data_IF_618058040345
#
_entry.id   IF_618058040345
#
_cell.length_a   1.000
_cell.length_b   1.000
_cell.length_c   1.000
_cell.angle_alpha   90.00
_cell.angle_beta   90.00
_cell.angle_gamma   90.00
#
_symmetry.space_group_name_H-M   'P 1'
#
loop_
_entity.id
_entity.type
_entity.pdbx_description
1 polymer ?
#
# COMPACT_ATOMS: atom_id res chain seq x y z
N UNK A 1 11.10 10.17 -10.64
CA UNK A 1 10.12 9.36 -10.08
C UNK A 1 10.93 10.35 -8.64
N UNK A 2 10.43 11.10 -7.84
CA UNK A 2 11.28 11.38 -7.21
C UNK A 2 11.36 10.12 -5.83
N UNK A 3 12.66 10.63 -5.53
CA UNK A 3 13.26 9.27 -4.09
C UNK A 3 12.24 9.16 -3.05
N UNK A 4 11.37 10.58 -2.46
CA UNK A 4 10.21 10.23 -1.38
C UNK A 4 8.86 9.77 -2.05
N UNK A 5 8.63 9.38 -3.32
CA UNK A 5 7.63 7.99 -3.74
C UNK A 5 8.10 6.90 -3.31
N UNK A 6 9.41 6.37 -4.06
CA UNK A 6 9.78 5.55 -4.15
C UNK A 6 9.92 4.78 -2.16
N UNK A 7 10.84 5.56 -1.45
CA UNK A 7 10.80 5.59 -0.34
C UNK A 7 9.37 5.15 0.78
N UNK A 8 8.49 5.75 0.24
CA UNK A 8 7.13 5.33 0.45
C UNK A 8 6.38 4.47 0.19
N UNK A 9 7.02 3.93 -0.99
CA UNK A 9 6.60 2.58 -1.43
C UNK A 9 7.27 1.28 -1.05
N UNK A 10 8.59 1.81 -0.87
CA UNK A 10 9.74 0.61 -0.38
C UNK A 10 9.33 -0.14 1.23
N UNK A 11 8.75 1.39 1.97
CA UNK A 11 8.41 1.32 3.43
C UNK A 11 7.56 0.44 3.92
N UNK A 12 6.32 0.28 2.69
CA UNK A 12 5.02 -0.68 2.58
C UNK A 12 5.26 -2.32 2.81
N UNK A 13 6.77 -2.73 2.20
CA UNK A 13 6.54 -3.95 2.12
C UNK A 13 7.04 -4.16 3.51
N UNK A 14 7.57 -3.74 3.80
CA UNK A 14 8.37 -4.62 5.29
C UNK A 14 7.42 -3.87 6.66
N UNK A 15 5.90 -2.96 6.44
CA UNK A 15 5.40 -2.97 6.98
C UNK A 15 3.86 -4.15 6.59
N UNK A 16 3.83 -4.39 5.51
CA UNK A 16 3.17 -5.26 5.07
C UNK A 16 3.46 -7.10 6.12
N UNK A 17 4.64 -7.16 6.11
CA UNK A 17 5.41 -8.00 6.67
C UNK A 17 4.78 -8.39 8.13
N UNK A 18 5.08 -6.73 8.72
CA UNK A 18 4.86 -7.10 10.03
C UNK A 18 3.37 -7.30 10.62
N UNK A 19 2.35 -6.48 9.56
CA UNK A 19 1.04 -6.79 9.87
C UNK A 19 0.59 -7.95 9.29
N UNK A 20 1.40 -9.05 8.88
CA UNK A 20 0.95 -10.16 8.74
C UNK A 20 1.30 -11.03 10.12
N UNK A 21 2.68 -10.76 10.19
CA UNK A 21 3.12 -11.63 11.29
C UNK A 21 2.51 -11.47 12.72
N UNK A 22 1.87 -9.79 13.10
CA UNK A 22 1.17 -9.27 14.32
C UNK A 22 -0.40 -10.03 14.02
N UNK A 23 -0.89 -9.98 12.95
CA UNK A 23 -1.84 -10.83 12.87
C UNK A 23 -2.24 -12.72 13.06
N UNK A 24 -0.82 -12.91 12.58
CA UNK A 24 -0.43 -14.49 13.51
C UNK A 24 -0.68 -14.42 15.12
N UNK A 25 0.87 -14.24 15.24
CA UNK A 25 0.51 -14.06 16.96
C UNK A 25 -0.35 -13.16 17.30
N UNK A 26 -1.03 -12.38 17.23
CA UNK A 26 -2.21 -11.83 17.53
C UNK A 26 -3.63 -13.20 17.69
N UNK A 27 -3.69 -14.27 16.50
CA UNK A 27 -4.60 -15.18 16.67
C UNK A 27 -4.21 -15.85 17.45
N UNK A 28 -2.62 -16.19 17.32
CA UNK A 28 -1.99 -17.15 18.19
C UNK A 28 -2.88 -17.31 19.99
N UNK A 29 -2.33 -15.71 20.36
CA UNK A 29 -3.16 -15.04 21.88
C UNK A 29 -4.76 -15.33 22.20
N UNK A 30 -5.42 -14.86 21.01
CA UNK A 30 -6.78 -14.77 21.34
C UNK A 30 -7.03 -16.45 21.23
N UNK A 31 -6.32 -17.34 20.43
CA UNK A 31 -7.00 -19.05 20.82
C UNK A 31 -6.57 -19.13 22.15
N UNK A 32 -5.24 -18.96 22.65
CA UNK A 32 -4.72 -19.34 24.11
C UNK A 32 -5.41 -18.48 24.90
N UNK A 33 -5.63 -17.27 25.05
CA UNK A 33 -5.92 -16.24 26.10
C UNK A 33 -7.74 -16.39 26.55
N UNK A 34 -8.48 -17.00 25.27
CA UNK A 34 -10.13 -16.77 25.02
C UNK A 34 -10.22 -18.12 26.19
N UNK A 35 -9.98 -19.21 26.50
CA UNK A 35 -10.31 -20.18 26.87
C UNK A 35 -12.23 -21.31 26.58
N UNK A 36 -12.39 -20.42 25.58
CA UNK A 36 -13.38 -21.10 24.29
C UNK A 36 -13.32 -22.12 24.08
N UNK A 37 -12.16 -22.82 23.72
CA UNK A 37 -12.14 -24.40 22.97
C UNK A 37 -11.14 -25.00 23.71
N UNK A 38 -11.54 -26.23 23.70
CA UNK A 38 -10.89 -27.35 24.25
C UNK A 38 -9.54 -27.13 23.55
N UNK A 39 -8.35 -27.15 24.14
CA UNK A 39 -7.20 -27.46 23.02
C UNK A 39 -6.56 -28.75 23.29
N UNK A 40 -6.48 -29.36 21.87
CA UNK A 40 -6.49 -30.89 21.81
C UNK A 40 -4.45 -30.81 21.76
N UNK A 41 -4.84 -29.94 21.59
CA UNK A 41 -3.12 -30.13 20.69
C UNK A 41 -2.41 -28.61 20.92
N UNK A 42 -1.02 -28.07 21.83
CA UNK A 42 -0.57 -26.80 22.04
C UNK A 42 1.01 -26.74 21.04
N UNK A 43 0.92 -26.21 20.15
CA UNK A 43 1.94 -26.64 19.24
C UNK A 43 3.16 -25.15 19.97
N UNK A 44 4.82 -25.77 20.42
CA UNK A 44 5.84 -25.04 21.21
C UNK A 44 5.77 -23.72 20.69
N UNK A 45 5.82 -22.76 21.20
CA UNK A 45 5.70 -21.17 20.97
C UNK A 45 7.09 -20.84 19.83
N UNK A 46 7.95 -21.47 20.03
CA UNK A 46 9.23 -21.38 19.06
C UNK A 46 8.81 -21.54 17.93
N UNK A 47 8.05 -22.96 17.00
CA UNK A 47 8.11 -23.61 16.20
C UNK A 47 7.07 -22.82 15.35
N UNK A 48 6.07 -22.32 16.44
CA UNK A 48 4.52 -21.29 16.02
C UNK A 48 5.73 -20.26 15.37
N UNK A 49 6.14 -19.91 15.94
CA UNK A 49 6.77 -18.46 15.69
C UNK A 49 7.57 -18.19 14.28
N UNK A 50 7.62 -19.33 14.34
CA UNK A 50 9.29 -19.47 12.86
C UNK A 50 8.09 -20.24 11.62
N UNK A 51 7.26 -20.71 12.24
CA UNK A 51 6.19 -20.90 11.32
C UNK A 51 5.04 -20.02 10.63
N UNK A 52 4.69 -18.75 11.31
CA UNK A 52 4.95 -17.38 11.22
C UNK A 52 5.44 -16.52 10.18
N UNK A 53 6.71 -16.60 10.54
CA UNK A 53 7.70 -15.58 10.34
C UNK A 53 7.63 -16.49 8.38
N UNK A 54 7.54 -17.78 8.35
CA UNK A 54 7.50 -18.64 6.62
C UNK A 54 6.85 -18.03 5.95
N UNK A 55 5.18 -18.68 6.61
CA UNK A 55 3.71 -17.83 6.46
C UNK A 55 4.11 -16.35 5.50
N UNK A 56 4.64 -15.29 6.15
CA UNK A 56 4.39 -13.82 6.07
C UNK A 56 5.41 -13.75 4.94
N UNK A 57 6.71 -14.47 4.65
CA UNK A 57 7.09 -14.54 3.85
C UNK A 57 6.42 -15.56 2.35
N UNK A 58 5.91 -15.94 2.30
CA UNK A 58 5.62 -16.88 1.25
C UNK A 58 4.20 -15.27 1.08
N UNK A 59 3.28 -15.32 2.08
CA UNK A 59 2.18 -14.33 1.75
C UNK A 59 2.65 -13.02 0.96
N UNK A 60 3.97 -12.00 1.58
CA UNK A 60 4.34 -11.06 0.89
C UNK A 60 4.64 -11.61 -0.85
N UNK A 61 4.94 -12.84 -1.09
CA UNK A 61 4.85 -13.24 -2.33
C UNK A 61 4.07 -13.13 -3.10
N UNK A 62 3.20 -14.16 -2.96
CA UNK A 62 1.25 -13.65 -3.31
C UNK A 62 0.90 -12.53 -3.42
N UNK A 63 1.19 -11.28 -2.31
CA UNK A 63 0.82 -9.95 -2.51
C UNK A 63 1.81 -9.03 -3.74
N UNK A 64 2.81 -9.72 -3.87
CA UNK A 64 3.40 -8.97 -5.31
C UNK A 64 2.80 -9.40 -6.21
N UNK A 65 3.05 -11.08 -6.62
CA UNK A 65 1.56 -11.18 -7.58
C UNK A 65 0.34 -11.02 -7.94
N UNK A 66 -0.50 -10.15 -6.81
CA UNK A 66 -1.25 -9.61 -6.70
C UNK A 66 -1.43 -8.32 -7.30
N UNK A 67 -0.36 -7.49 -7.31
CA UNK A 67 -0.45 -6.36 -7.86
C UNK A 67 -0.80 -5.40 -7.03
N UNK A 68 -0.26 -5.92 -5.58
CA UNK A 68 -0.39 -4.87 -4.71
C UNK A 68 0.30 -3.65 -4.54
N UNK A 69 1.43 -4.18 -4.73
CA UNK A 69 2.57 -3.12 -4.95
C UNK A 69 2.69 -2.01 -5.95
N UNK A 70 1.94 -2.72 -7.29
CA UNK A 70 1.72 -2.26 -8.36
C UNK A 70 1.83 -0.43 -7.90
N UNK A 71 2.85 0.59 -8.69
CA UNK A 71 3.20 2.21 -8.46
C UNK A 71 1.90 2.78 -9.15
N UNK A 72 0.70 3.06 -8.63
CA UNK A 72 -0.09 3.57 -8.71
C UNK A 72 -0.69 4.20 -8.10
N UNK A 73 -0.41 6.03 -8.02
CA UNK A 73 -0.18 6.63 -6.69
C UNK A 73 -1.59 7.07 -6.57
N UNK A 74 -2.32 7.69 -7.63
CA UNK A 74 -3.72 8.33 -8.07
C UNK A 74 -4.53 7.19 -7.74
N UNK A 75 -4.61 5.87 -6.87
CA UNK A 75 -5.74 4.98 -6.24
C UNK A 75 -6.18 5.02 -5.06
N UNK A 76 -8.01 5.49 -5.91
CA UNK A 76 -8.46 5.88 -4.62
C UNK A 76 -8.51 4.56 -3.07
N UNK A 77 -8.56 5.04 -2.21
CA UNK A 77 -8.59 4.12 -0.98
C UNK A 77 -9.10 2.63 -0.85
N UNK A 78 -10.37 3.14 -1.32
CA UNK A 78 -11.39 1.71 -1.76
C UNK A 78 -11.01 0.79 -2.44
N UNK A 79 -10.17 1.24 -4.06
CA UNK A 79 -9.48 0.27 -4.61
C UNK A 79 -8.13 -0.55 -4.06
N UNK A 80 -7.39 0.43 -2.94
CA UNK A 80 -5.89 -0.55 -2.32
C UNK A 80 -7.09 -1.14 -1.26
N UNK A 81 -8.17 -1.38 -0.75
CA UNK A 81 -9.01 -2.14 0.50
C UNK A 81 -9.26 -3.17 -0.75
N UNK A 82 -9.69 -2.91 -1.95
CA UNK A 82 -10.10 -4.27 -2.42
C UNK A 82 -9.29 -5.24 -2.82
N UNK A 83 -7.82 -4.57 -3.31
CA UNK A 83 -6.66 -5.76 -3.25
C UNK A 83 -5.97 -6.50 -2.10
N UNK A 84 -6.37 -5.82 -1.00
CA UNK A 84 -5.68 -6.34 0.57
C UNK A 84 -6.81 -7.23 0.55
N UNK A 85 -8.05 -7.16 0.43
CA UNK A 85 -8.62 -8.19 0.28
C UNK A 85 -8.55 -9.67 -0.51
N UNK A 86 -8.28 -9.13 -1.58
CA UNK A 86 -8.18 -10.05 -2.93
C UNK A 86 -6.74 -10.84 -2.05
N UNK A 87 -5.79 -10.17 -2.01
CA UNK A 87 -4.20 -11.02 -1.69
C UNK A 87 -4.71 -11.39 -0.63
N UNK A 88 -5.00 -10.89 0.69
CA UNK A 88 -5.20 -11.98 1.81
C UNK A 88 -5.84 -13.08 1.49
N UNK A 89 -7.32 -13.02 0.69
CA UNK A 89 -7.39 -14.71 0.57
C UNK A 89 -6.88 -15.06 -0.32
N UNK A 90 -6.10 -14.64 -1.43
CA UNK A 90 -5.20 -15.75 -2.31
C UNK A 90 -4.47 -16.10 -1.47
N UNK A 91 -3.49 -15.09 -0.37
CA UNK A 91 -2.50 -15.90 0.58
C UNK A 91 -3.72 -16.94 1.28
N UNK A 92 -4.37 -16.86 1.77
CA UNK A 92 -5.66 -18.23 2.96
C UNK A 92 -5.50 -19.09 1.96
N UNK A 93 -6.06 -19.16 0.96
CA UNK A 93 -5.82 -19.88 -0.32
C UNK A 93 -4.70 -20.75 -0.27
N UNK A 94 -3.61 -20.50 -0.30
CA UNK A 94 -2.27 -20.96 -0.38
C UNK A 94 -2.04 -21.52 0.82
N UNK A 95 -2.34 -21.14 2.36
CA UNK A 95 -2.11 -21.68 3.27
C UNK A 95 -2.99 -23.13 3.22
N UNK A 96 -3.81 -23.14 3.10
CA UNK A 96 -4.90 -23.83 3.01
C UNK A 96 -4.70 -25.50 2.33
N UNK A 97 -4.14 -25.02 0.90
CA UNK A 97 -3.79 -26.32 0.17
C UNK A 97 -2.49 -26.55 0.35
N UNK A 98 -1.40 -25.68 1.24
CA UNK A 98 -0.35 -26.11 1.92
C UNK A 98 -1.05 -27.03 3.36
N UNK A 99 -1.46 -26.87 4.20
CA UNK A 99 -1.69 -27.52 4.87
C UNK A 99 -2.60 -29.16 4.51
N UNK A 100 -3.06 -28.77 3.96
CA UNK A 100 -3.68 -29.95 3.20
C UNK A 100 -2.73 -30.94 2.22
N UNK A 101 -2.02 -30.82 1.63
CA UNK A 101 -1.25 -31.82 1.98
C UNK A 101 -0.19 -31.88 2.73
N UNK A 102 0.44 -31.44 3.66
CA UNK A 102 1.37 -31.74 4.87
C UNK A 102 0.93 -32.28 5.87
N UNK A 103 -0.44 -32.57 5.80
CA UNK A 103 -1.18 -33.40 7.23
C UNK A 103 -0.82 -33.01 8.63
N UNK A 104 0.12 -32.55 9.24
CA UNK A 104 1.11 -32.44 10.33
C UNK A 104 0.97 -30.75 11.06
N UNK A 105 0.82 -29.82 10.42
CA UNK A 105 1.30 -28.57 11.02
C UNK A 105 0.33 -27.51 11.41
N UNK A 106 -0.49 -27.45 11.20
CA UNK A 106 -1.40 -27.12 12.22
C UNK A 106 -3.01 -27.66 12.67
N UNK A 107 -3.45 -28.37 13.88
CA UNK A 107 -4.33 -28.78 14.22
C UNK A 107 -5.20 -27.50 14.56
N UNK A 108 -5.06 -26.17 14.40
CA UNK A 108 -6.16 -25.81 14.58
C UNK A 108 -6.72 -24.92 13.68
N UNK A 109 -7.49 -25.32 12.90
CA UNK A 109 -8.36 -24.70 11.79
C UNK A 109 -8.80 -22.89 11.89
N UNK A 110 -8.79 -22.53 13.72
CA UNK A 110 -9.63 -21.44 14.13
C UNK A 110 -8.38 -20.57 14.03
N UNK A 111 -7.34 -20.85 14.43
CA UNK A 111 -6.32 -20.08 13.90
C UNK A 111 -5.66 -19.38 12.75
N UNK A 112 -5.69 -20.36 11.93
CA UNK A 112 -5.51 -19.87 10.38
C UNK A 112 -6.90 -19.12 10.15
N UNK A 113 -8.41 -19.44 10.49
CA UNK A 113 -9.42 -17.93 9.91
C UNK A 113 -9.43 -16.85 10.90
N UNK A 114 -8.63 -17.19 11.90
CA UNK A 114 -8.59 -15.91 12.89
C UNK A 114 -7.40 -14.80 12.23
N UNK A 115 -6.40 -15.39 12.08
CA UNK A 115 -5.22 -14.66 11.56
C UNK A 115 -5.55 -14.38 10.11
N UNK A 116 -5.97 -14.91 9.08
CA UNK A 116 -6.71 -14.25 7.95
C UNK A 116 -7.68 -13.03 8.45
N UNK A 117 -8.44 -13.10 9.02
CA UNK A 117 -9.17 -11.96 9.60
C UNK A 117 -9.00 -11.07 9.62
N UNK A 118 -7.68 -11.25 11.00
CA UNK A 118 -6.78 -9.87 11.36
C UNK A 118 -5.98 -9.53 10.58
N UNK A 119 -5.53 -10.14 9.12
CA UNK A 119 -4.56 -10.17 8.49
C UNK A 119 -4.95 -8.78 7.72
N UNK A 120 -6.57 -9.02 6.95
CA UNK A 120 -7.36 -8.18 6.61
C UNK A 120 -7.79 -6.67 7.03
N UNK A 121 -7.84 -6.83 8.60
CA UNK A 121 -7.97 -5.75 9.33
C UNK A 121 -6.80 -4.72 9.64
N UNK A 122 -5.40 -5.54 9.65
CA UNK A 122 -4.43 -4.67 9.80
C UNK A 122 -3.61 -4.28 8.55
N UNK A 123 -4.04 -4.68 7.88
CA UNK A 123 -3.48 -4.96 6.55
C UNK A 123 -4.30 -3.18 5.97
N UNK A 124 -5.79 -3.34 6.21
CA UNK A 124 -6.42 -2.36 5.86
C UNK A 124 -6.27 -0.86 6.71
N UNK A 125 -6.27 -1.31 8.18
CA UNK A 125 -5.73 -0.40 9.19
C UNK A 125 -4.75 0.35 7.91
N UNK A 126 -3.16 -0.15 7.98
CA UNK A 126 -1.85 -0.05 7.54
C UNK A 126 -2.18 0.87 6.31
N UNK A 127 -3.46 0.74 5.19
CA UNK A 127 -3.60 1.36 4.18
C UNK A 127 -4.06 2.55 4.13
N UNK A 128 -4.96 3.04 5.32
CA UNK A 128 -5.63 3.65 5.69
C UNK A 128 -4.21 5.07 6.89
N UNK A 129 -3.80 4.49 7.59
CA UNK A 129 -2.85 5.37 7.99
C UNK A 129 -1.93 5.85 7.11
N UNK A 130 -0.90 4.66 6.03
CA UNK A 130 -0.10 5.14 4.56
C UNK A 130 -0.73 6.07 3.97
N UNK A 131 -2.18 5.89 4.03
CA UNK A 131 -3.35 7.16 3.36
C UNK A 131 -3.08 8.72 3.94
N UNK A 132 -3.22 8.41 4.98
CA UNK A 132 -3.39 9.98 6.11
C UNK A 132 -1.92 10.15 5.90
N UNK A 133 -1.26 9.78 6.62
CA UNK A 133 0.47 10.00 6.23
C UNK A 133 0.69 11.11 4.53
N UNK A 134 0.45 10.12 3.44
CA UNK A 134 0.78 10.93 2.55
C UNK A 134 0.01 12.54 2.16
N UNK A 135 -1.70 11.99 2.49
CA UNK A 135 -1.86 13.59 2.50
C UNK A 135 -2.05 14.76 3.43
N UNK A 136 -1.14 14.16 4.56
CA UNK A 136 -0.39 15.08 5.43
C UNK A 136 1.07 15.94 4.64
N UNK A 137 1.50 14.71 4.50
CA UNK A 137 2.70 15.34 3.63
C UNK A 137 2.42 16.01 1.87
N UNK A 138 1.79 15.56 1.19
CA UNK A 138 0.94 16.51 0.37
C UNK A 138 0.52 18.15 0.76
N UNK A 139 0.18 18.05 2.11
CA UNK A 139 -0.39 19.57 2.29
C UNK A 139 0.69 20.54 2.69
N UNK A 140 1.98 19.69 3.24
CA UNK A 140 3.28 20.26 3.64
C UNK A 140 3.52 20.86 2.28
N UNK A 141 3.48 20.17 1.42
CA UNK A 141 3.98 20.27 -0.28
C UNK A 141 5.46 19.38 -0.60
N UNK A 142 5.57 18.46 0.61
CA UNK A 142 6.44 16.94 0.60
C UNK A 142 5.97 16.28 -0.53
N UNK A 143 6.57 15.81 -1.45
CA UNK A 143 6.61 14.56 -2.67
C UNK A 143 5.60 14.71 -3.57
N UNK A 144 5.14 16.03 -3.82
CA UNK A 144 4.03 16.63 -4.79
C UNK A 144 4.47 16.47 -6.09
N UNK A 145 3.65 16.54 -6.89
CA UNK A 145 4.26 16.22 -8.51
C UNK A 145 4.64 17.91 -8.97
N UNK A 146 5.44 18.11 -9.88
CA UNK A 146 5.87 20.01 -10.57
C UNK A 146 5.09 18.86 -11.12
N UNK A 147 4.18 19.77 -12.11
CA UNK A 147 3.59 19.57 -13.56
C UNK A 147 3.59 21.30 -14.07
N UNK A 148 3.52 21.22 -15.15
CA UNK A 148 3.71 22.18 -15.77
C UNK A 148 2.35 21.89 -16.83
N UNK A 149 1.15 23.04 -17.34
CA UNK A 149 0.18 23.12 -17.70
C UNK A 149 0.15 23.90 -19.28
N UNK A 150 0.03 23.16 -20.36
CA UNK A 150 0.35 23.58 -21.98
C UNK A 150 -1.43 23.86 -22.17
N UNK A 151 -1.63 25.01 -22.31
CA UNK A 151 -2.98 25.36 -23.20
C UNK A 151 -3.25 26.62 -22.40
N UNK A 152 -4.62 26.72 -23.68
CA UNK A 152 -5.37 28.07 -22.68
C UNK A 152 -7.17 27.68 -23.09
N UNK A 153 -7.28 26.56 -22.86
CA UNK A 153 -8.72 26.27 -23.00
C UNK A 153 -9.16 26.38 -21.53
N UNK A 154 -10.72 26.10 -21.62
CA UNK A 154 -11.80 26.60 -20.16
C UNK A 154 -11.05 25.43 -19.61
N UNK A 155 -11.14 24.04 -20.20
CA UNK A 155 -10.94 23.25 -19.50
C UNK A 155 -9.36 23.21 -18.51
N UNK A 156 -8.25 23.93 -19.45
CA UNK A 156 -7.31 23.84 -18.11
C UNK A 156 -6.81 24.71 -17.26
N UNK A 157 -8.11 25.95 -17.61
CA UNK A 157 -8.49 27.23 -16.12
C UNK A 157 -8.93 25.88 -15.12
N UNK A 158 -9.89 25.11 -15.52
CA UNK A 158 -10.63 24.59 -14.35
C UNK A 158 -9.74 23.32 -13.51
N UNK A 159 -8.97 22.71 -14.56
CA UNK A 159 -7.82 21.77 -14.23
C UNK A 159 -6.66 22.95 -13.05
N UNK A 160 -6.26 24.33 -13.13
CA UNK A 160 -5.62 24.44 -12.50
C UNK A 160 -5.83 25.18 -11.13
N UNK A 161 -7.36 25.55 -11.03
CA UNK A 161 -8.50 26.04 -10.14
C UNK A 161 -8.54 24.49 -9.25
N UNK A 162 -8.75 23.60 -9.80
CA UNK A 162 -8.74 22.29 -9.24
C UNK A 162 -7.81 21.88 -8.37
N UNK A 163 -6.51 21.68 -9.02
CA UNK A 163 -5.19 21.18 -8.75
C UNK A 163 -4.75 22.24 -7.47
N UNK A 164 -5.40 23.50 -7.50
CA UNK A 164 -4.64 24.67 -6.15
C UNK A 164 -5.87 24.53 -5.45
N UNK A 165 -7.06 24.17 -5.30
CA UNK A 165 -8.09 23.95 -4.05
C UNK A 165 -8.04 22.36 -3.68
N UNK A 166 -7.63 21.67 -4.40
CA UNK A 166 -7.05 20.32 -3.91
C UNK A 166 -6.01 20.12 -3.53
N UNK A 167 -4.63 20.37 -2.49
CA UNK A 167 -3.53 19.91 -2.37
C UNK A 167 -3.22 18.37 -1.79
N UNK A 168 -4.68 18.00 -1.60
CA UNK A 168 -4.82 16.54 -1.13
C UNK A 168 -4.26 15.88 -2.43
N UNK A 169 -4.37 16.31 -3.77
CA UNK A 169 -4.07 15.37 -5.03
C UNK A 169 -2.80 15.17 -5.21
N UNK A 170 -1.84 15.92 -4.49
CA UNK A 170 -0.33 15.68 -4.47
C UNK A 170 0.27 16.44 -6.20
N UNK A 171 -0.87 17.17 -6.49
CA UNK A 171 -0.04 17.87 -7.69
C UNK A 171 0.18 19.68 -7.47
N UNK A 172 1.38 20.10 -7.97
CA UNK A 172 1.57 21.69 -7.78
C UNK A 172 1.73 21.83 -9.64
N UNK A 173 1.14 22.91 -9.61
CA UNK A 173 1.29 23.53 -10.82
C UNK A 173 2.46 24.49 -10.82
N UNK A 174 3.40 24.90 -11.61
CA UNK A 174 4.88 25.35 -11.86
C UNK A 174 4.40 26.85 -12.19
N UNK A 175 3.95 26.10 -13.69
CA UNK A 175 3.95 27.08 -14.91
C UNK A 175 2.64 26.66 -15.37
N UNK A 176 1.77 27.61 -16.34
CA UNK A 176 1.60 27.83 -17.24
C UNK A 176 2.08 27.99 -18.28
N UNK A 177 1.65 27.47 -19.89
CA UNK A 177 1.97 28.18 -20.83
C UNK A 177 0.63 28.24 -21.73
N UNK A 178 0.48 29.61 -22.53
CA UNK A 178 -0.99 29.40 -23.31
C UNK A 178 -0.55 29.15 -25.03
N UNK A 179 0.30 29.27 -25.35
CA UNK A 179 1.05 28.61 -26.67
C UNK A 179 2.22 28.16 -26.61
N UNK A 180 2.25 27.37 -27.51
CA UNK A 180 3.84 26.75 -27.61
C UNK A 180 4.45 27.47 -28.50
N UNK A 181 5.23 28.71 -28.36
CA UNK A 181 6.22 29.43 -29.56
C UNK A 181 7.28 29.10 -29.12
N UNK A 182 8.42 29.39 -29.86
CA UNK A 182 9.96 29.26 -30.07
C UNK A 182 10.51 29.82 -28.88
N UNK A 183 9.73 30.86 -28.21
CA UNK A 183 10.53 31.21 -26.66
C UNK A 183 9.71 31.02 -25.84
N UNK A 184 8.79 30.50 -26.21
CA UNK A 184 8.05 29.35 -24.52
C UNK A 184 8.80 28.02 -24.38
N UNK A 185 9.55 27.59 -25.74
CA UNK A 185 10.18 26.36 -25.79
C UNK A 185 11.38 26.53 -25.01
N UNK A 186 12.36 27.86 -25.14
CA UNK A 186 13.18 27.60 -24.21
C UNK A 186 13.20 27.97 -22.79
N UNK A 187 12.31 28.48 -22.30
CA UNK A 187 11.95 29.06 -21.14
C UNK A 187 11.18 27.78 -20.35
N UNK A 188 10.69 26.78 -21.36
CA UNK A 188 10.27 25.04 -20.56
C UNK A 188 11.27 24.35 -20.65
N UNK A 189 12.60 24.33 -21.41
CA UNK A 189 13.60 23.65 -21.38
C UNK A 189 14.25 23.94 -20.12
N UNK A 190 14.50 25.01 -20.07
CA UNK A 190 14.92 25.45 -18.72
C UNK A 190 14.41 25.79 -17.41
N UNK A 191 12.98 25.21 -17.38
CA UNK A 191 12.03 24.90 -16.48
C UNK A 191 12.33 23.21 -15.96
N UNK A 192 12.23 22.50 -17.12
CA UNK A 192 12.85 21.41 -16.75
C UNK A 192 14.21 20.73 -16.98
N UNK A 193 15.31 21.48 -16.54
CA UNK A 193 16.20 21.64 -15.82
C UNK A 193 16.71 22.08 -14.53
N UNK A 194 15.83 23.60 -14.46
CA UNK A 194 16.06 23.85 -12.82
C UNK A 194 15.07 23.38 -11.66
N UNK A 195 14.02 23.24 -12.35
CA UNK A 195 12.78 23.17 -11.76
C UNK A 195 12.25 21.86 -10.86
N UNK A 196 12.98 20.78 -11.75
CA UNK A 196 12.70 19.45 -11.39
C UNK A 196 10.83 18.95 -11.63
N UNK A 197 10.84 19.22 -13.05
CA UNK A 197 9.21 19.21 -13.16
C UNK A 197 8.95 17.88 -13.60
N UNK A 198 8.05 17.15 -13.02
CA UNK A 198 7.80 15.68 -12.89
C UNK A 198 6.73 15.20 -14.15
N UNK A 199 6.03 16.00 -14.73
CA UNK A 199 5.27 15.72 -15.96
C UNK A 199 5.03 16.94 -16.47
N UNK A 200 4.66 16.91 -17.66
CA UNK A 200 4.02 18.12 -18.73
C UNK A 200 3.06 17.51 -19.75
#
# INVERSE_FOLDING_TARGET
>A
MKKSQLFLSTIMLPLDFLAVVLAGLSAYSLRFSGGYLPIVFKMPWDQYFRSVLLVAAVWLIVFMFSGLYAFDQSRKLRQQIKRVLIGCSLGFVVIIIYIFFIREVFSSRFIVLVAWLLAIVYMSILRLLMSAVRQMLYKQGIAVRRVVIIGDSKTTEVLIREFSAHKNLGYQVVKRFSNFNSDEAADFEKLLITSGVDEA
#
